data_IF_625109929304
#
_entry.id   IF_625109929304
#
_cell.length_a   1.000
_cell.length_b   1.000
_cell.length_c   1.000
_cell.angle_alpha   90.00
_cell.angle_beta   90.00
_cell.angle_gamma   90.00
#
_symmetry.space_group_name_H-M   'P 1'
#
loop_
_entity.id
_entity.type
_entity.pdbx_description
1 polymer ?
#
# COMPACT_ATOMS: atom_id res chain seq x y z
N UNK A 1 -20.18 7.32 -17.03
CA UNK A 1 -19.03 7.02 -17.01
C UNK A 1 -18.50 6.63 -15.84
N UNK A 2 -17.79 5.18 -16.01
CA UNK A 2 -17.53 4.33 -15.06
C UNK A 2 -16.03 4.99 -13.81
N UNK A 3 -16.05 5.44 -12.53
CA UNK A 3 -15.12 5.54 -12.04
C UNK A 3 -14.63 4.93 -11.65
N UNK A 4 -13.15 4.52 -11.80
CA UNK A 4 -12.23 3.43 -10.76
C UNK A 4 -11.38 4.27 -9.71
N UNK A 5 -11.17 3.05 -8.82
CA UNK A 5 -9.73 3.78 -7.80
C UNK A 5 -8.65 4.13 -8.55
N UNK A 6 -8.28 3.75 -9.40
CA UNK A 6 -7.24 3.68 -10.24
C UNK A 6 -6.97 5.25 -10.48
N UNK A 7 -7.78 5.97 -11.08
CA UNK A 7 -7.63 7.23 -11.12
C UNK A 7 -7.13 8.03 -9.87
N UNK A 8 -7.36 7.59 -8.33
CA UNK A 8 -6.76 8.81 -7.49
C UNK A 8 -5.72 7.99 -6.78
N UNK A 9 -4.75 6.48 -7.84
CA UNK A 9 -4.14 5.83 -6.96
C UNK A 9 -2.33 6.27 -7.55
N UNK A 10 -1.56 6.87 -6.95
CA UNK A 10 -0.19 6.62 -7.73
C UNK A 10 0.68 5.75 -7.33
N UNK A 11 1.06 5.29 -8.46
CA UNK A 11 2.20 3.92 -8.56
C UNK A 11 2.83 4.34 -7.01
N UNK A 12 3.40 3.36 -6.31
CA UNK A 12 4.44 3.27 -5.90
C UNK A 12 5.24 2.45 -5.40
N UNK A 13 6.82 2.56 -5.60
CA UNK A 13 7.76 0.82 -5.24
C UNK A 13 6.83 0.18 -3.79
N UNK A 14 6.95 -0.35 -3.77
CA UNK A 14 6.97 -1.35 -2.63
C UNK A 14 7.77 -2.84 -2.53
N UNK A 15 8.64 -2.92 -1.09
CA UNK A 15 9.01 -4.23 -1.36
C UNK A 15 7.89 -4.57 -0.19
N UNK A 16 7.64 -6.19 -0.77
CA UNK A 16 6.31 -7.16 0.00
C UNK A 16 7.07 -8.25 0.86
N UNK A 17 6.26 -9.31 1.14
CA UNK A 17 7.11 -10.35 1.95
C UNK A 17 5.20 -11.33 1.00
N UNK A 18 5.72 -12.26 0.47
CA UNK A 18 4.81 -13.36 -0.27
C UNK A 18 4.92 -14.39 0.55
N UNK A 19 3.90 -15.17 1.22
CA UNK A 19 4.32 -15.95 2.17
C UNK A 19 3.64 -17.75 1.22
N UNK A 20 3.97 -18.74 1.89
CA UNK A 20 3.82 -19.58 1.17
C UNK A 20 1.95 -20.05 0.62
N UNK A 21 0.97 -19.41 1.48
CA UNK A 21 -0.01 -19.07 1.52
C UNK A 21 -0.67 -18.64 0.41
N UNK A 22 -0.09 -17.89 -0.43
CA UNK A 22 -0.37 -16.64 -1.01
C UNK A 22 -0.57 -15.17 -0.51
N UNK A 23 -0.42 -14.79 0.49
CA UNK A 23 -0.37 -13.77 1.40
C UNK A 23 0.47 -13.01 1.38
N UNK A 24 0.22 -11.54 1.00
CA UNK A 24 0.90 -10.81 0.23
C UNK A 24 1.02 -9.71 1.85
N UNK A 25 1.76 -8.79 2.56
CA UNK A 25 2.17 -8.27 3.22
C UNK A 25 3.34 -7.08 3.00
N UNK A 26 2.99 -5.62 2.61
CA UNK A 26 3.72 -4.52 2.27
C UNK A 26 4.43 -4.61 3.40
N UNK A 27 5.92 -4.56 3.63
CA UNK A 27 6.61 -3.93 4.76
C UNK A 27 7.32 -2.82 4.61
N UNK A 28 7.89 -2.32 3.35
CA UNK A 28 8.04 -0.70 3.00
C UNK A 28 7.84 -0.01 2.04
N UNK A 29 7.46 0.75 1.75
CA UNK A 29 6.63 1.94 0.56
C UNK A 29 8.14 3.15 0.49
N UNK A 30 8.62 3.11 -0.76
CA UNK A 30 8.99 4.22 -1.10
C UNK A 30 8.25 5.28 -1.64
N UNK A 31 8.39 6.97 -0.77
CA UNK A 31 7.54 7.90 -0.59
C UNK A 31 8.56 8.92 -0.69
N UNK A 32 8.59 9.61 -1.84
CA UNK A 32 9.05 11.08 -1.79
C UNK A 32 10.98 10.61 -1.80
N UNK A 33 11.18 9.49 -2.47
CA UNK A 33 12.46 9.36 -2.64
C UNK A 33 13.48 8.14 -1.23
N UNK A 34 12.32 8.29 -0.22
CA UNK A 34 12.37 7.12 0.81
C UNK A 34 11.97 6.28 1.26
N UNK A 35 12.33 5.18 1.45
CA UNK A 35 12.03 3.75 1.89
C UNK A 35 11.66 4.10 3.10
N UNK A 36 10.11 3.75 3.29
CA UNK A 36 9.73 3.87 5.13
C UNK A 36 9.17 2.40 5.41
N UNK A 37 9.53 1.96 6.52
CA UNK A 37 8.92 0.62 7.33
C UNK A 37 7.39 1.26 7.48
N UNK A 38 6.51 -0.05 7.06
CA UNK A 38 5.04 0.58 7.13
C UNK A 38 4.22 -0.77 7.91
N UNK A 39 3.76 -0.99 8.59
CA UNK A 39 2.87 -2.01 9.41
C UNK A 39 1.62 -2.31 8.82
N UNK A 40 1.20 -3.31 8.43
CA UNK A 40 0.30 -3.64 8.05
C UNK A 40 -0.98 -4.03 8.98
N UNK A 41 -1.87 -3.24 9.63
CA UNK A 41 -3.14 -3.33 10.66
C UNK A 41 -4.25 -4.04 9.89
N UNK A 42 -4.53 -4.23 8.69
CA UNK A 42 -5.75 -5.08 8.62
C UNK A 42 -5.43 -4.60 6.38
N UNK A 43 -6.29 -5.82 6.10
CA UNK A 43 -6.37 -6.11 4.80
C UNK A 43 -7.53 -6.61 4.39
N UNK A 44 -7.78 -6.24 3.32
CA UNK A 44 -9.03 -6.65 2.81
C UNK A 44 -8.82 -7.15 0.78
N UNK A 45 -9.34 -8.25 0.66
CA UNK A 45 -9.08 -8.59 -0.45
C UNK A 45 -10.11 -8.67 -1.50
N UNK A 46 -10.53 -8.58 -2.83
CA UNK A 46 -11.74 -8.23 -3.48
C UNK A 46 -10.71 -9.45 -4.98
N UNK A 47 -11.63 -9.11 -5.79
CA UNK A 47 -11.50 -10.00 -6.54
C UNK A 47 -10.36 -9.37 -7.86
N UNK A 48 -9.84 -8.48 -8.02
CA UNK A 48 -8.68 -8.14 -8.83
C UNK A 48 -7.74 -6.54 -8.11
N UNK A 49 -8.05 -6.88 -6.91
CA UNK A 49 -6.84 -5.87 -5.22
C UNK A 49 -7.39 -6.06 -4.73
N UNK A 50 -5.98 -5.82 -3.70
CA UNK A 50 -6.24 -6.15 -2.34
C UNK A 50 -5.98 -4.43 -1.29
N UNK A 51 -6.66 -4.38 -0.99
CA UNK A 51 -6.41 -2.83 0.04
C UNK A 51 -5.72 -3.30 1.43
N UNK A 52 -4.72 -2.42 1.95
CA UNK A 52 -3.98 -2.38 3.17
C UNK A 52 -3.94 -1.23 3.76
N UNK A 53 -4.26 -1.63 4.98
CA UNK A 53 -4.46 -0.30 6.20
C UNK A 53 -2.68 -0.16 7.10
N UNK A 54 -1.79 1.00 6.52
CA UNK A 54 -1.19 0.79 6.75
C UNK A 54 -0.49 2.04 8.08
N UNK A 55 0.15 1.95 8.74
CA UNK A 55 1.10 3.05 9.78
C UNK A 55 2.30 2.85 9.67
N UNK A 56 3.22 4.15 9.66
CA UNK A 56 4.71 4.66 9.31
C UNK A 56 4.22 5.88 11.00
N UNK A 57 5.77 5.75 11.02
CA UNK A 57 6.35 6.82 11.60
C UNK A 57 7.11 7.77 10.84
N UNK A 58 7.12 8.73 10.97
CA UNK A 58 7.49 9.65 9.90
C UNK A 58 8.65 10.39 11.52
N UNK A 59 10.07 10.37 11.16
CA UNK A 59 11.09 10.99 11.81
C UNK A 59 11.26 12.15 12.26
N UNK A 60 10.49 12.60 11.15
CA UNK A 60 10.64 14.74 11.67
C UNK A 60 9.45 14.56 12.57
N UNK A 61 8.40 14.52 12.96
CA UNK A 61 7.26 14.64 14.05
C UNK A 61 6.98 13.70 14.61
N UNK A 62 7.79 12.21 14.73
CA UNK A 62 7.59 11.54 15.91
C UNK A 62 5.95 10.74 15.62
N UNK A 63 5.53 11.27 14.59
CA UNK A 63 3.69 11.03 14.59
C UNK A 63 3.39 9.77 13.74
N UNK A 64 2.41 9.06 14.50
CA UNK A 64 2.00 7.76 13.24
C UNK A 64 0.73 8.17 12.40
N UNK A 65 1.19 8.10 11.23
CA UNK A 65 0.52 8.05 9.81
C UNK A 65 -0.44 6.74 9.61
N UNK A 66 -1.61 7.21 9.25
CA UNK A 66 -2.51 5.90 8.12
C UNK A 66 -2.24 6.42 7.44
N UNK A 67 -2.56 5.44 6.22
CA UNK A 67 -2.76 5.19 4.59
C UNK A 67 -2.82 3.85 4.04
N UNK A 68 -3.64 4.41 2.95
CA UNK A 68 -3.66 2.86 2.19
C UNK A 68 -3.04 2.67 0.97
N UNK A 69 -2.44 1.41 1.06
CA UNK A 69 -2.28 0.84 -0.06
C UNK A 69 -3.00 -0.04 -0.54
N UNK A 70 -3.04 0.05 -2.16
CA UNK A 70 -3.80 -1.14 -2.81
C UNK A 70 -2.90 -1.91 -3.48
N UNK A 71 -3.02 -2.83 -3.94
CA UNK A 71 -2.13 -3.86 -4.82
C UNK A 71 -2.91 -4.32 -5.62
N UNK A 72 -3.04 -3.93 -6.91
CA UNK A 72 -3.90 -4.16 -8.19
C UNK A 72 -2.98 -5.87 -8.67
N UNK A 73 -4.17 -6.79 -8.54
CA UNK A 73 -3.89 -7.90 -8.92
C UNK A 73 -3.06 -8.37 -10.10
N UNK A 74 -3.89 -7.75 -11.28
CA UNK A 74 -3.90 -8.22 -12.80
C UNK A 74 -2.79 -7.20 -13.12
N UNK A 75 -2.40 -6.25 -12.70
CA UNK A 75 -1.57 -5.22 -12.91
C UNK A 75 0.24 -5.36 -12.31
N UNK A 76 0.11 -5.85 -11.28
CA UNK A 76 1.05 -5.92 -10.31
C UNK A 76 1.86 -4.85 -10.02
N UNK A 77 0.77 -4.10 -9.14
CA UNK A 77 1.18 -2.68 -9.58
C UNK A 77 0.56 -2.18 -8.25
N UNK A 78 1.12 -1.67 -7.13
CA UNK A 78 1.04 -0.81 -5.86
C UNK A 78 0.59 0.29 -6.29
N UNK A 79 -0.46 0.60 -5.52
CA UNK A 79 -1.13 2.04 -5.46
C UNK A 79 -1.51 2.92 -4.02
N UNK A 80 -0.83 4.14 -4.24
CA UNK A 80 -0.63 5.13 -2.67
C UNK A 80 -1.87 6.13 -2.75
N UNK A 81 -3.11 5.60 -2.01
CA UNK A 81 -4.11 6.42 -2.10
C UNK A 81 -3.68 7.72 -1.28
N UNK A 82 -3.59 8.53 -2.08
CA UNK A 82 -3.64 10.09 -1.72
C UNK A 82 -4.54 10.92 -1.35
N UNK A 83 -5.16 11.41 0.26
CA UNK A 83 -6.02 11.90 0.44
C UNK A 83 -6.36 13.28 0.10
#
# INVERSE_FOLDING_TARGET
MIYTNEDHLEPVPVIASFNCNGKVIPLYVKLDGESIKVSCRSSETYMNYSVFKCDYMHESDNLIHTFELTFLHDKLLWGFKKK
#
